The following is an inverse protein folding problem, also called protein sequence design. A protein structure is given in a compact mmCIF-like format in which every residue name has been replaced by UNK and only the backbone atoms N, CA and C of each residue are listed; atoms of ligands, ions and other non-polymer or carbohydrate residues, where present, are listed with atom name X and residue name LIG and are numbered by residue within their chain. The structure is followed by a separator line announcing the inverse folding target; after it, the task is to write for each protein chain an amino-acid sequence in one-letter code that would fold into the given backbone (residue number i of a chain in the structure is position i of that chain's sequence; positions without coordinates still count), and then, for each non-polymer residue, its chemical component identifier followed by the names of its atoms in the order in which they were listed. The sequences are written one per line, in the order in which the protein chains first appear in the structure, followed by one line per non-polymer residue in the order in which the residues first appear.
data_IF_602371117587
#
_entry.id   IF_602371117587
#
_cell.length_a   1.000
_cell.length_b   1.000
_cell.length_c   1.000
_cell.angle_alpha   90.00
_cell.angle_beta   90.00
_cell.angle_gamma   90.00
#
_symmetry.space_group_name_H-M   'P 1'
#
loop_
_entity.id
_entity.type
_entity.pdbx_description
1 polymer ?
#
# COMPACT_ATOMS: atom_id res chain seq x y z
N UNK A 1 -16.82 8.39 19.23
CA UNK A 1 -15.78 7.50 20.11
C UNK A 1 -14.68 8.22 20.12
N UNK A 2 -13.73 8.82 21.20
CA UNK A 2 -12.37 9.30 21.09
C UNK A 2 -11.63 8.88 20.67
N UNK A 3 -10.90 9.79 20.60
CA UNK A 3 -9.38 9.70 20.04
C UNK A 3 -8.83 8.91 18.47
N UNK A 4 -9.59 9.45 17.61
CA UNK A 4 -9.01 9.41 16.93
C UNK A 4 -6.87 9.59 16.58
N UNK A 5 -6.76 8.33 16.96
CA UNK A 5 -5.14 8.20 16.77
C UNK A 5 -4.42 9.70 16.18
N UNK A 6 -3.61 10.67 17.08
CA UNK A 6 -3.04 11.30 17.06
C UNK A 6 -2.16 11.71 15.91
N UNK A 7 -1.67 12.30 14.84
CA UNK A 7 -1.23 12.91 13.91
C UNK A 7 0.20 11.84 14.34
N UNK A 8 0.47 10.56 13.93
CA UNK A 8 1.67 10.09 13.87
C UNK A 8 1.94 9.77 12.73
N UNK A 9 3.09 10.75 12.74
CA UNK A 9 3.20 11.14 10.86
C UNK A 9 3.86 9.43 10.43
N UNK A 10 2.97 8.61 10.37
CA UNK A 10 3.55 7.25 9.88
C UNK A 10 3.81 7.30 8.00
N UNK A 11 5.15 7.69 8.20
CA UNK A 11 5.31 7.19 6.75
C UNK A 11 5.79 6.01 6.36
N UNK A 12 6.02 5.48 5.13
CA UNK A 12 5.71 4.53 4.29
C UNK A 12 6.98 4.06 3.94
N UNK A 13 8.09 3.52 3.85
CA UNK A 13 9.50 3.18 3.04
C UNK A 13 8.75 2.36 1.79
N UNK A 14 8.66 2.63 0.82
CA UNK A 14 8.44 1.81 -0.37
C UNK A 14 9.54 1.43 -1.11
N UNK A 15 10.08 0.31 -1.25
CA UNK A 15 10.81 -0.36 -2.30
C UNK A 15 10.03 -1.21 -3.51
N UNK A 16 10.75 -0.48 -4.73
CA UNK A 16 10.75 -1.05 -6.08
C UNK A 16 11.72 -1.82 -6.78
N UNK A 17 11.06 -2.60 -7.52
CA UNK A 17 12.14 -3.03 -8.40
C UNK A 17 12.33 -2.17 -8.88
N UNK A 18 14.01 -1.89 -9.26
CA UNK A 18 15.12 -0.89 -9.58
C UNK A 18 14.89 0.48 -9.70
N UNK A 19 14.19 0.58 -8.43
CA UNK A 19 14.49 1.97 -7.52
C UNK A 19 14.85 2.09 -6.44
N UNK A 20 15.56 2.90 -6.06
CA UNK A 20 15.67 3.02 -4.10
C UNK A 20 14.29 3.10 -3.96
N UNK A 21 14.61 3.25 -2.47
CA UNK A 21 13.60 3.42 -1.46
C UNK A 21 13.17 4.79 -1.47
N UNK A 22 11.82 5.06 -1.33
CA UNK A 22 11.17 6.08 -1.21
C UNK A 22 10.18 6.27 0.19
N UNK A 23 10.34 7.73 0.69
CA UNK A 23 9.25 7.51 2.03
C UNK A 23 8.24 8.01 1.48
N UNK A 24 6.83 7.18 1.50
CA UNK A 24 5.83 8.15 0.55
C UNK A 24 4.51 8.28 2.05
N UNK A 25 4.09 9.37 1.62
CA UNK A 25 2.72 9.40 3.02
C UNK A 25 1.41 8.00 2.50
N UNK A 26 1.30 7.62 3.48
CA UNK A 26 -0.08 7.33 3.80
C UNK A 26 -1.02 6.92 2.53
N UNK A 27 -1.36 8.43 2.06
CA UNK A 27 -2.07 8.91 1.13
C UNK A 27 -1.59 8.81 -0.44
N UNK A 28 0.00 8.51 -0.23
CA UNK A 28 0.56 8.51 -1.52
C UNK A 28 0.60 7.18 -2.50
N UNK A 29 1.19 6.46 -1.15
CA UNK A 29 1.24 4.83 -1.17
C UNK A 29 -0.49 4.33 -1.18
N UNK A 30 -1.09 4.35 -0.80
CA UNK A 30 -2.52 4.44 -1.30
C UNK A 30 -3.41 4.29 -2.73
N UNK A 31 -3.09 5.78 -3.65
CA UNK A 31 -3.14 6.32 -4.71
C UNK A 31 -2.11 5.54 -5.43
N UNK A 32 -1.01 5.11 -5.23
CA UNK A 32 -0.35 4.32 -5.49
C UNK A 32 -0.63 2.46 -6.13
N UNK A 33 -0.95 2.01 -4.76
CA UNK A 33 -1.85 0.70 -5.13
C UNK A 33 -2.89 0.56 -5.58
N UNK A 34 -4.06 2.07 -5.68
CA UNK A 34 -5.07 2.32 -6.50
C UNK A 34 -4.82 2.14 -8.18
N UNK A 35 -3.63 3.02 -8.12
CA UNK A 35 -3.12 2.55 -10.11
C UNK A 35 -2.68 1.34 -10.21
N UNK A 36 -2.21 0.58 -9.32
CA UNK A 36 -1.33 -0.77 -9.63
C UNK A 36 -2.46 -1.76 -9.48
N UNK A 37 -4.05 -1.65 -9.00
CA UNK A 37 -5.00 -2.53 -8.81
C UNK A 37 -5.65 -2.60 -9.74
N UNK A 38 -6.28 -1.16 -10.19
CA UNK A 38 -6.85 -0.95 -11.20
C UNK A 38 -6.44 -1.16 -12.68
N UNK A 39 -5.23 -1.45 -12.87
CA UNK A 39 -4.36 -2.14 -14.07
C UNK A 39 -4.72 -3.55 -14.29
N UNK A 40 -4.88 -4.49 -13.19
CA UNK A 40 -4.43 -6.02 -12.73
C UNK A 40 -5.71 -6.23 -12.20
N UNK A 41 -7.04 -5.97 -12.09
CA UNK A 41 -8.57 -6.72 -11.36
C UNK A 41 -8.53 -7.84 -11.62
N UNK A 42 -7.82 -8.07 -13.04
CA UNK A 42 -8.07 -9.78 -13.33
C UNK A 42 -7.33 -10.62 -12.87
N UNK A 43 -6.09 -10.08 -11.75
CA UNK A 43 -5.01 -10.81 -10.78
C UNK A 43 -4.83 -10.65 -9.66
N UNK A 44 -6.20 -10.58 -8.97
CA UNK A 44 -6.32 -9.85 -7.74
C UNK A 44 -6.24 -11.23 -6.74
N UNK A 45 -5.32 -11.36 -5.55
CA UNK A 45 -5.35 -12.04 -4.09
C UNK A 45 -6.65 -12.20 -3.97
N UNK A 46 -7.42 -13.81 -3.78
CA UNK A 46 -8.45 -13.74 -2.99
C UNK A 46 -8.80 -12.80 -2.46
N UNK A 47 -8.27 -12.74 -1.16
CA UNK A 47 -8.62 -12.02 -0.27
C UNK A 47 -9.01 -10.41 -0.70
N UNK A 48 -8.64 -9.70 -1.95
CA UNK A 48 -9.43 -8.60 -2.06
C UNK A 48 -10.79 -8.72 -2.77
N UNK A 49 -10.79 -10.22 -3.60
CA UNK A 49 -11.62 -10.31 -4.54
C UNK A 49 -13.54 -9.62 -3.79
N UNK A 50 -13.00 -10.00 -2.37
CA UNK A 50 -14.12 -9.61 -1.25
C UNK A 50 -14.75 -7.77 -1.33
N UNK A 51 -14.01 -7.40 -1.83
CA UNK A 51 -13.76 -6.03 -2.09
C UNK A 51 -14.49 -5.32 -3.34
N UNK A 52 -15.27 -4.51 -3.39
CA UNK A 52 -16.08 -4.24 -4.99
C UNK A 52 -15.23 -2.85 -5.31
N UNK A 53 -14.63 -1.92 -4.73
CA UNK A 53 -13.78 -0.98 -4.95
C UNK A 53 -12.31 -0.88 -4.66
N UNK A 54 -11.30 -0.51 -5.72
CA UNK A 54 -9.77 -0.21 -5.89
C UNK A 54 -9.65 0.38 -4.53
N UNK A 55 -10.27 1.70 -3.67
CA UNK A 55 -9.66 1.79 -2.67
C UNK A 55 -10.03 1.17 -1.59
N UNK A 56 -10.88 0.25 -1.27
CA UNK A 56 -11.09 -0.68 -0.39
C UNK A 56 -9.80 -1.54 -0.98
N UNK A 57 -9.95 -1.69 -1.38
CA UNK A 57 -8.73 -2.51 -1.88
C UNK A 57 -7.29 -2.65 -1.66
N UNK A 58 -6.92 -1.03 -1.98
CA UNK A 58 -5.65 -0.54 -1.62
C UNK A 58 -5.85 -0.28 0.11
N UNK A 59 -6.51 0.16 0.72
CA UNK A 59 -6.94 -0.04 1.80
C UNK A 59 -5.85 -1.17 2.48
N UNK A 60 -7.08 -2.15 2.12
CA UNK A 60 -6.84 -3.37 2.95
C UNK A 60 -5.26 -4.02 2.52
N UNK A 61 -4.88 -3.81 1.65
CA UNK A 61 -3.30 -4.66 1.17
C UNK A 61 -2.81 -3.73 1.57
N UNK A 62 -2.48 -2.22 1.68
CA UNK A 62 -1.84 -1.33 2.97
C UNK A 62 -1.49 -2.24 3.94
N UNK A 63 -3.09 -2.11 5.31
CA UNK A 63 -2.43 -2.56 6.13
C UNK A 63 -2.64 -3.74 6.78
N UNK A 64 -2.97 -5.01 5.40
CA UNK A 64 -2.78 -6.29 6.02
C UNK A 64 -1.15 -7.43 5.50
N UNK A 65 -0.84 -6.37 4.39
CA UNK A 65 0.22 -6.95 3.51
C UNK A 65 0.97 -5.81 3.52
N UNK A 66 2.07 -6.59 3.16
CA UNK A 66 3.74 -5.36 3.61
C UNK A 66 4.28 -5.76 1.89
N UNK A 67 4.01 -6.29 1.04
CA UNK A 67 4.39 -6.35 -0.55
C UNK A 67 3.32 -6.60 -1.32
N UNK A 68 4.03 -6.80 -2.22
CA UNK A 68 3.27 -6.74 -3.56
C UNK A 68 3.64 -7.46 -4.89
N UNK A 69 3.64 -8.45 -5.01
CA UNK A 69 4.12 -8.97 -6.36
C UNK A 69 3.14 -8.03 -7.81
N UNK A 70 3.94 -7.02 -9.03
CA UNK A 70 3.45 -6.47 -9.48
C UNK A 70 3.28 -6.99 -10.92
N UNK A 71 3.88 -8.47 -11.15
CA UNK A 71 4.14 -8.90 -12.44
C UNK A 71 6.03 -8.69 -13.27
N UNK A 72 5.87 -9.39 -13.97
CA UNK A 72 7.14 -9.21 -14.84
C UNK A 72 8.48 -9.23 -14.09
N UNK A 73 8.50 -10.30 -12.40
CA UNK A 73 9.91 -10.25 -12.27
C UNK A 73 9.74 -8.46 -11.04
N UNK A 74 9.11 -7.38 -11.20
CA UNK A 74 8.83 -6.38 -10.49
C UNK A 74 7.99 -6.90 -9.55
N UNK A 75 8.74 -6.23 -8.28
CA UNK A 75 7.90 -6.04 -6.66
C UNK A 75 7.80 -4.69 -6.26
N UNK A 76 6.67 -4.90 -5.38
CA UNK A 76 6.18 -3.65 -4.45
C UNK A 76 6.16 -4.04 -3.05
N UNK A 77 7.61 -3.64 -2.51
CA UNK A 77 7.31 -3.70 -0.96
C UNK A 77 7.47 -2.23 -0.42
N UNK A 78 6.49 -2.58 1.27
CA UNK A 78 6.18 -1.06 1.90
C UNK A 78 6.25 -1.71 3.20
N UNK A 79 6.53 -0.40 4.08
CA UNK A 79 6.96 -0.92 5.51
C UNK A 79 6.89 0.65 6.20
N UNK A 80 5.32 0.64 7.46
CA UNK A 80 5.69 1.80 7.89
C UNK A 80 6.47 1.91 8.87
N UNK A 81 6.63 3.23 8.83
CA UNK A 81 7.67 3.72 9.35
C UNK A 81 7.45 4.32 10.88
N UNK A 82 7.67 4.21 12.14
CA UNK A 82 7.51 5.11 13.08
C UNK A 82 8.33 6.07 13.35
N UNK A 83 8.23 7.35 13.05
CA UNK A 83 9.58 8.72 13.48
C UNK A 83 9.54 8.57 14.71
N UNK A 84 10.06 8.16 15.69
CA UNK A 84 10.30 8.40 16.57
C UNK A 84 11.34 9.28 16.80
N UNK A 85 10.81 10.27 17.84
CA UNK A 85 11.44 11.97 18.35
C UNK A 85 12.42 11.62 19.41
#
# INVERSE_FOLDING_TARGET
MPDSIMYQEDAFVVLETDHNEQILSPQELLKKLQTILSTRQDDLPRELEKFTSVEEQAEYLRDNFYELNIGNNNYLQWYVIRLNK
#
